data_IF_068609938318
#
_entry.id   IF_068609938318
#
_cell.length_a   1.000
_cell.length_b   1.000
_cell.length_c   1.000
_cell.angle_alpha   90.00
_cell.angle_beta   90.00
_cell.angle_gamma   90.00
#
_symmetry.space_group_name_H-M   'P 1'
#
loop_
_entity.id
_entity.type
_entity.pdbx_description
1 polymer ?
#
# COMPACT_ATOMS: atom_id res chain seq x y z
N UNK A 1 5.86 -22.80 19.08
CA UNK A 1 6.29 -21.67 18.95
C UNK A 1 4.79 -20.81 18.56
N UNK A 2 4.82 -19.85 19.32
CA UNK A 2 3.34 -19.31 19.32
C UNK A 2 3.09 -18.32 18.52
N UNK A 3 2.16 -19.05 17.45
CA UNK A 3 2.29 -18.19 15.91
C UNK A 3 1.47 -16.64 16.62
N UNK A 4 2.03 -15.89 16.58
CA UNK A 4 0.78 -14.59 16.82
C UNK A 4 0.20 -14.50 15.27
N UNK A 5 -0.94 -15.34 15.75
CA UNK A 5 -2.19 -15.04 14.35
C UNK A 5 -2.49 -13.79 14.84
N UNK A 6 -1.74 -12.54 14.02
CA UNK A 6 -2.88 -11.00 13.71
C UNK A 6 -4.21 -11.58 13.16
N UNK A 7 -5.33 -10.74 13.98
CA UNK A 7 -5.99 -10.90 13.23
C UNK A 7 -6.31 -10.24 11.51
N UNK A 8 -7.06 -10.81 10.86
CA UNK A 8 -6.76 -10.64 9.38
C UNK A 8 -6.38 -9.40 8.77
N UNK A 9 -7.74 -8.67 9.54
CA UNK A 9 -7.94 -7.32 9.24
C UNK A 9 -6.30 -6.65 9.27
N UNK A 10 -5.57 -6.54 10.55
CA UNK A 10 -4.39 -6.24 10.98
C UNK A 10 -3.33 -6.67 10.20
N UNK A 11 -3.14 -7.82 9.46
CA UNK A 11 -2.54 -8.30 8.60
C UNK A 11 -2.77 -7.75 7.20
N UNK A 12 -4.15 -7.55 6.53
CA UNK A 12 -4.17 -6.89 5.40
C UNK A 12 -3.69 -5.15 5.44
N UNK A 13 -3.94 -4.24 6.52
CA UNK A 13 -3.91 -3.36 6.82
C UNK A 13 -2.27 -2.85 6.84
N UNK A 14 -1.45 -3.91 7.16
CA UNK A 14 0.19 -4.34 7.30
C UNK A 14 0.76 -4.62 5.89
N UNK A 15 0.18 -5.25 4.99
CA UNK A 15 0.61 -5.43 3.65
C UNK A 15 0.24 -4.20 2.67
N UNK A 16 -0.92 -3.97 2.87
CA UNK A 16 -1.30 -2.71 2.31
C UNK A 16 -0.15 -1.57 2.84
N UNK A 17 -0.17 -1.40 3.64
CA UNK A 17 0.48 0.12 4.37
C UNK A 17 2.29 -0.06 3.76
N UNK A 18 2.76 -2.09 3.72
CA UNK A 18 3.86 -1.91 3.60
C UNK A 18 4.11 -1.41 1.62
N UNK A 19 3.32 -2.18 1.28
CA UNK A 19 3.35 -1.96 -0.10
C UNK A 19 3.45 -0.58 -0.71
N UNK A 20 2.68 0.72 0.25
CA UNK A 20 2.25 1.93 -0.15
C UNK A 20 3.87 1.80 0.05
N UNK A 21 4.33 1.63 1.22
CA UNK A 21 5.67 2.44 1.86
C UNK A 21 6.95 2.09 0.71
N UNK A 22 6.46 0.90 0.16
CA UNK A 22 8.08 0.82 -0.97
C UNK A 22 7.66 0.91 -1.77
N UNK A 23 6.37 1.85 -2.84
CA UNK A 23 6.23 2.06 -3.90
C UNK A 23 6.79 3.44 -3.37
N UNK A 24 6.36 3.92 -2.22
CA UNK A 24 6.96 5.89 -2.51
C UNK A 24 8.72 5.74 -2.49
N UNK A 25 9.08 5.04 -1.73
CA UNK A 25 10.47 4.36 -1.72
C UNK A 25 11.15 4.48 -3.31
N UNK A 26 10.78 3.62 -4.36
CA UNK A 26 10.57 3.13 -5.33
C UNK A 26 10.89 4.83 -6.39
N UNK A 27 9.66 5.33 -6.13
CA UNK A 27 9.34 7.04 -6.72
C UNK A 27 10.32 7.91 -6.51
N UNK A 28 10.41 7.71 -5.23
CA UNK A 28 11.78 8.47 -4.29
C UNK A 28 13.14 8.07 -5.04
N UNK A 29 13.50 6.82 -5.41
CA UNK A 29 15.05 6.64 -5.96
C UNK A 29 14.83 7.06 -7.12
N UNK A 30 13.91 6.67 -8.35
CA UNK A 30 13.57 7.15 -9.58
C UNK A 30 13.95 8.59 -9.36
N UNK A 31 13.25 9.50 -8.61
CA UNK A 31 13.52 11.12 -8.92
C UNK A 31 14.80 12.02 -8.46
N UNK A 32 15.39 11.07 -7.64
CA UNK A 32 16.79 11.32 -7.08
C UNK A 32 17.83 10.83 -8.07
N UNK A 33 17.76 9.48 -9.54
CA UNK A 33 18.29 9.92 -10.28
C UNK A 33 17.82 9.91 -11.36
N UNK A 34 16.98 10.81 -11.61
CA UNK A 34 16.23 11.32 -13.22
C UNK A 34 16.05 12.77 -12.25
N UNK A 35 16.44 13.64 -11.95
CA UNK A 35 15.79 15.31 -11.63
C UNK A 35 15.43 16.08 -12.40
N UNK A 36 15.24 16.07 -13.78
CA UNK A 36 14.92 16.94 -15.03
C UNK A 36 13.66 15.90 -14.64
N UNK A 37 13.20 14.69 -14.30
CA UNK A 37 11.54 14.59 -14.89
C UNK A 37 10.90 13.94 -13.13
N UNK A 38 11.84 14.57 -12.44
CA UNK A 38 11.15 14.66 -10.87
C UNK A 38 9.80 14.73 -10.69
N UNK A 39 9.33 16.09 -11.29
CA UNK A 39 7.70 16.45 -11.27
C UNK A 39 7.20 15.60 -11.62
N UNK A 40 7.26 14.98 -12.89
CA UNK A 40 6.52 13.50 -13.82
C UNK A 40 6.08 11.99 -12.62
N UNK A 41 7.31 12.01 -12.44
CA UNK A 41 7.96 11.00 -11.33
C UNK A 41 7.12 10.55 -10.32
N UNK A 42 6.91 12.18 -9.79
CA UNK A 42 6.35 12.06 -8.56
C UNK A 42 4.49 12.41 -8.77
N UNK A 43 4.05 13.13 -9.80
CA UNK A 43 3.27 12.99 -10.49
C UNK A 43 2.29 11.41 -10.44
N UNK A 44 3.18 10.68 -11.33
CA UNK A 44 2.36 9.58 -11.25
C UNK A 44 2.72 8.92 -10.38
N UNK A 45 3.50 9.08 -9.38
CA UNK A 45 3.73 7.74 -8.01
C UNK A 45 2.77 8.29 -7.35
N UNK A 46 2.15 9.69 -7.35
CA UNK A 46 0.70 10.04 -6.09
C UNK A 46 -0.32 9.37 -6.71
N UNK A 47 -0.40 9.47 -8.35
CA UNK A 47 -1.48 8.45 -8.40
C UNK A 47 -1.37 6.92 -8.73
N UNK A 48 -0.37 6.45 -8.29
CA UNK A 48 -0.06 5.05 -8.34
C UNK A 48 -0.29 4.97 -6.88
N UNK A 49 0.49 5.59 -5.63
CA UNK A 49 -0.61 5.72 -4.45
C UNK A 49 -1.78 6.07 -4.24
N UNK A 50 -2.15 6.31 -5.11
CA UNK A 50 -3.70 6.56 -4.97
C UNK A 50 -4.54 5.08 -5.43
N UNK A 51 -4.12 4.85 -6.58
CA UNK A 51 -4.75 3.23 -6.82
C UNK A 51 -4.55 2.30 -5.70
N UNK A 52 -2.92 1.99 -5.82
CA UNK A 52 -2.84 1.15 -4.51
C UNK A 52 -3.48 1.17 -3.11
N UNK A 53 -4.04 2.60 -2.85
CA UNK A 53 -4.70 2.76 -1.56
C UNK A 53 -6.36 2.57 -1.23
N UNK A 54 -6.70 2.60 -2.52
CA UNK A 54 -7.96 2.80 -2.12
C UNK A 54 -8.29 0.91 -3.21
N UNK A 55 -7.48 0.32 -3.49
CA UNK A 55 -7.59 -1.52 -3.51
C UNK A 55 -6.77 -1.85 -2.19
N UNK A 56 -5.72 -1.19 -1.69
CA UNK A 56 -5.58 -2.03 -0.33
C UNK A 56 -7.40 -1.62 0.42
N UNK A 57 -7.83 -0.12 0.87
CA UNK A 57 -9.01 -0.40 1.41
C UNK A 57 -9.94 -1.14 0.90
N UNK A 58 -10.69 -1.00 -0.23
CA UNK A 58 -11.23 -2.37 -0.31
C UNK A 58 -10.99 -3.67 0.15
N UNK A 59 -9.85 -4.15 -0.06
CA UNK A 59 -9.36 -5.69 0.76
C UNK A 59 -9.44 -5.26 1.59
N UNK A 60 -9.56 -4.57 2.49
CA UNK A 60 -9.24 -4.71 4.29
C UNK A 60 -11.25 -4.70 4.37
N UNK A 61 -11.78 -3.67 3.61
CA UNK A 61 -13.14 -3.71 3.74
C UNK A 61 -14.05 -4.91 3.11
N UNK A 62 -13.57 -5.78 2.21
CA UNK A 62 -13.75 -7.02 2.14
C UNK A 62 -13.92 -7.91 3.08
N UNK A 63 -12.65 -8.03 3.84
CA UNK A 63 -12.13 -9.20 5.08
C UNK A 63 -13.10 -8.75 6.45
N UNK A 64 -13.38 -7.45 6.42
CA UNK A 64 -14.43 -7.00 7.46
C UNK A 64 -15.54 -7.65 7.50
N UNK A 65 -16.36 -7.04 5.77
CA UNK A 65 -17.70 -8.16 5.81
C UNK A 65 -17.60 -9.37 5.56
N UNK A 66 -16.45 -10.29 5.14
CA UNK A 66 -16.35 -11.47 5.81
C UNK A 66 -16.28 -12.27 6.87
N UNK A 67 -15.27 -11.46 7.80
CA UNK A 67 -15.17 -11.19 9.11
C UNK A 67 -16.76 -11.39 9.79
N UNK A 68 -17.79 -10.18 9.50
CA UNK A 68 -19.11 -9.74 10.30
C UNK A 68 -19.81 -10.98 9.77
N UNK A 69 -19.43 -12.38 8.83
CA UNK A 69 -20.80 -13.29 8.42
C UNK A 69 -20.38 -14.39 9.44
N UNK A 70 -19.19 -14.58 9.99
CA UNK A 70 -19.05 -15.90 10.59
C UNK A 70 -19.13 -15.85 11.97
#
# INVERSE_FOLDING_TARGET
MAQMQLPAEQREIGWSALGLGVTTLVFKGAAWSYPQGADTIWLVGAATLVVVGVLGARDVWRVRREGDKA
#
